data_IF_625439307221
#
_entry.id   IF_625439307221
#
_cell.length_a   1.000
_cell.length_b   1.000
_cell.length_c   1.000
_cell.angle_alpha   90.00
_cell.angle_beta   90.00
_cell.angle_gamma   90.00
#
_symmetry.space_group_name_H-M   'P 1'
#
loop_
_entity.id
_entity.type
_entity.pdbx_description
1 polymer ?
#
# COMPACT_ATOMS: atom_id res chain seq x y z
N UNK A 1 -13.27 -7.46 13.77
CA UNK A 1 -11.96 -7.71 13.70
C UNK A 1 -11.42 -6.32 12.82
N UNK A 2 -10.50 -5.56 13.82
CA UNK A 2 -10.64 -4.20 13.24
C UNK A 2 -9.06 -4.03 12.29
N UNK A 3 -9.28 -3.48 11.30
CA UNK A 3 -8.61 -2.95 9.75
C UNK A 3 -7.26 -2.20 10.47
N UNK A 4 -5.96 -3.31 10.86
CA UNK A 4 -5.19 -2.73 11.33
C UNK A 4 -4.47 -1.21 10.21
N UNK A 5 -4.12 0.13 11.20
CA UNK A 5 -3.62 0.57 10.25
C UNK A 5 -1.98 0.54 10.28
N UNK A 6 -1.48 0.24 8.52
CA UNK A 6 -0.47 -0.13 8.65
C UNK A 6 1.08 0.55 8.87
N UNK A 7 0.42 2.04 8.65
CA UNK A 7 1.72 3.41 8.86
C UNK A 7 1.42 3.84 7.59
N UNK A 8 2.47 5.01 7.34
CA UNK A 8 2.22 5.81 5.91
C UNK A 8 4.08 5.66 5.77
N UNK A 9 4.34 6.28 4.52
CA UNK A 9 5.78 6.22 4.18
C UNK A 9 5.89 7.86 4.24
N UNK A 10 7.05 8.38 4.13
CA UNK A 10 7.33 9.48 3.72
C UNK A 10 6.74 10.32 2.75
N UNK A 11 6.95 11.59 3.14
CA UNK A 11 5.88 12.35 1.76
C UNK A 11 7.32 12.81 0.74
N UNK A 12 7.32 12.10 -0.24
CA UNK A 12 8.49 12.69 -1.34
C UNK A 12 8.27 13.52 -2.23
N UNK A 13 8.68 15.27 -1.98
CA UNK A 13 8.09 16.24 -2.66
C UNK A 13 8.51 16.74 -4.11
N UNK A 14 7.49 16.72 -4.64
CA UNK A 14 7.65 17.64 -5.86
C UNK A 14 8.44 16.15 -7.02
N UNK A 15 8.35 15.12 -7.26
CA UNK A 15 8.48 13.93 -7.61
C UNK A 15 7.26 12.97 -8.53
N UNK A 16 6.82 13.20 -9.13
CA UNK A 16 6.19 12.39 -10.12
C UNK A 16 6.11 10.93 -10.67
N UNK A 17 7.49 10.58 -9.82
CA UNK A 17 7.93 9.06 -9.93
C UNK A 17 8.53 8.67 -8.84
N UNK A 18 7.92 8.74 -7.66
CA UNK A 18 8.72 8.52 -6.34
C UNK A 18 8.57 6.91 -6.03
N UNK A 19 9.59 6.42 -5.14
CA UNK A 19 9.94 5.14 -4.64
C UNK A 19 10.28 5.37 -3.23
N UNK A 20 9.28 4.32 -2.59
CA UNK A 20 9.61 4.30 -0.57
C UNK A 20 10.63 2.57 -0.55
N UNK A 21 11.37 3.19 0.45
CA UNK A 21 12.21 2.00 1.02
C UNK A 21 11.49 1.39 1.80
N UNK A 22 10.96 2.17 2.61
CA UNK A 22 10.06 1.55 3.76
C UNK A 22 9.16 0.18 3.43
N UNK A 23 9.30 -1.07 4.34
CA UNK A 23 8.80 -2.03 4.38
C UNK A 23 7.96 -2.04 5.83
N UNK A 24 6.19 -2.28 5.27
CA UNK A 24 5.42 -2.38 6.42
C UNK A 24 5.44 -3.99 7.12
N UNK A 25 5.04 -4.71 7.98
CA UNK A 25 5.18 -5.59 8.76
C UNK A 25 3.92 -5.69 9.85
N UNK A 26 3.02 -6.68 9.70
CA UNK A 26 1.77 -7.10 10.51
C UNK A 26 2.02 -8.42 10.79
N UNK A 27 1.89 -8.65 12.11
CA UNK A 27 2.40 -10.17 12.79
C UNK A 27 0.81 -11.03 12.74
N UNK A 28 -0.48 -10.51 12.64
CA UNK A 28 -1.71 -11.08 12.50
C UNK A 28 -2.36 -10.76 11.05
N UNK A 29 -1.51 -11.00 10.21
CA UNK A 29 -1.77 -11.20 8.80
C UNK A 29 -2.37 -12.70 8.45
N UNK A 30 -3.59 -12.70 7.91
CA UNK A 30 -4.00 -14.27 7.46
C UNK A 30 -4.60 -14.34 6.01
N UNK A 31 -4.42 -15.22 5.40
CA UNK A 31 -4.79 -15.32 3.68
C UNK A 31 -6.43 -14.97 3.92
N UNK A 32 -6.81 -14.21 2.30
CA UNK A 32 -7.81 -13.41 2.18
C UNK A 32 -7.72 -12.47 3.27
N UNK A 33 -7.16 -12.05 4.33
CA UNK A 33 -7.22 -10.33 4.65
C UNK A 33 -7.25 -9.51 3.68
N UNK A 34 -7.99 -8.75 3.65
CA UNK A 34 -8.11 -7.53 2.50
C UNK A 34 -6.38 -6.53 2.68
N UNK A 35 -5.53 -6.58 2.24
CA UNK A 35 -5.15 -5.57 2.19
C UNK A 35 -5.27 -3.91 1.21
N UNK A 36 -5.24 -2.67 2.06
CA UNK A 36 -5.41 -1.65 0.99
C UNK A 36 -4.24 -0.76 1.45
N UNK A 37 -3.68 -0.25 -0.12
CA UNK A 37 -2.90 0.90 -0.38
C UNK A 37 -3.48 1.78 -0.77
N UNK A 38 -3.26 3.18 -0.48
CA UNK A 38 -3.62 4.47 -0.91
C UNK A 38 -2.57 5.02 -0.69
N UNK A 39 -2.07 6.02 -2.01
CA UNK A 39 -1.91 6.71 -3.15
C UNK A 39 -2.68 8.39 -2.37
N UNK A 40 -1.72 9.27 -1.53
CA UNK A 40 -1.99 10.94 -1.44
C UNK A 40 -0.72 11.60 -2.07
N UNK A 41 -1.24 12.51 -2.66
CA UNK A 41 -0.46 13.96 -2.77
C UNK A 41 -1.07 14.72 -1.20
N UNK A 42 0.28 15.30 -1.24
CA UNK A 42 0.74 16.21 0.44
C UNK A 42 0.07 17.45 0.52
N UNK A 43 -0.42 18.28 0.66
CA UNK A 43 -0.74 19.38 1.13
C UNK A 43 -0.29 20.22 2.40
N UNK A 44 -0.76 21.53 2.19
CA UNK A 44 -0.49 22.58 3.85
C UNK A 44 -2.04 21.85 4.19
N UNK A 45 -3.06 21.56 3.54
CA UNK A 45 -4.31 21.58 4.41
C UNK A 45 -4.77 20.24 4.50
N UNK A 46 -5.03 19.68 3.63
CA UNK A 46 -5.76 18.44 3.32
C UNK A 46 -4.88 17.49 2.06
N UNK A 47 -3.98 16.31 2.14
CA UNK A 47 -4.04 15.59 1.60
C UNK A 47 -4.95 14.86 0.60
N UNK A 48 -4.46 15.02 -0.83
CA UNK A 48 -5.49 14.24 -1.69
C UNK A 48 -5.48 13.54 -2.13
N UNK A 49 -6.05 12.32 -1.96
CA UNK A 49 -6.17 10.74 -2.27
C UNK A 49 -6.03 10.62 -4.27
N UNK A 50 -5.36 10.17 -4.29
CA UNK A 50 -5.11 9.83 -5.75
C UNK A 50 -5.43 8.81 -6.45
N UNK A 51 -5.68 7.54 -5.15
CA UNK A 51 -6.42 6.44 -5.86
C UNK A 51 -5.90 5.00 -4.79
N UNK A 52 -6.60 3.89 -4.50
CA UNK A 52 -6.86 3.14 -3.39
C UNK A 52 -6.66 1.75 -4.32
N UNK A 53 -6.02 1.03 -3.91
CA UNK A 53 -5.69 -0.29 -4.49
C UNK A 53 -6.14 -1.64 -3.06
N UNK A 54 -7.08 -2.49 -3.12
CA UNK A 54 -7.78 -3.16 -2.35
C UNK A 54 -7.41 -5.03 -2.86
N UNK A 55 -6.81 -5.79 -2.20
CA UNK A 55 -7.08 -7.13 -2.67
C UNK A 55 -6.92 -7.94 -1.52
N UNK A 56 -7.23 -9.00 -1.75
CA UNK A 56 -7.04 -10.40 -0.53
C UNK A 56 -5.55 -10.99 -0.86
N UNK A 57 -4.88 -10.62 0.11
CA UNK A 57 -3.74 -11.23 0.55
C UNK A 57 -3.64 -13.06 0.40
N UNK A 58 -2.65 -13.49 -0.21
CA UNK A 58 -2.55 -14.95 -0.28
C UNK A 58 -0.94 -15.32 0.01
N UNK A 59 -0.82 -16.85 0.35
CA UNK A 59 0.43 -16.93 0.53
C UNK A 59 1.79 -17.00 -0.66
N UNK A 60 2.75 -16.70 0.20
CA UNK A 60 3.93 -16.60 -0.74
C UNK A 60 3.94 -14.76 -1.20
N UNK A 61 4.81 -14.73 -1.94
CA UNK A 61 5.59 -13.73 -2.60
C UNK A 61 5.16 -12.95 -4.38
N UNK A 62 4.65 -11.95 -3.88
CA UNK A 62 3.60 -11.51 -4.99
C UNK A 62 3.63 -10.20 -5.55
N UNK A 63 3.97 -9.73 -7.15
CA UNK A 63 4.26 -8.61 -7.19
C UNK A 63 3.15 -8.29 -7.96
N UNK A 64 2.63 -6.82 -8.21
CA UNK A 64 1.19 -6.02 -8.21
C UNK A 64 1.39 -4.71 -8.72
N UNK A 65 0.85 -4.55 -9.93
CA UNK A 65 0.36 -2.97 -10.13
C UNK A 65 -0.84 -3.01 -9.71
N UNK A 66 -0.90 -1.44 -9.80
CA UNK A 66 -2.68 -0.99 -9.87
C UNK A 66 -2.64 0.58 -10.49
N UNK A 67 -3.47 0.80 -10.82
CA UNK A 67 -3.99 2.19 -11.38
C UNK A 67 -4.99 3.26 -10.83
N UNK A 68 -3.91 4.04 -11.04
CA UNK A 68 -4.71 5.04 -9.68
C UNK A 68 -5.88 5.81 -10.68
N UNK A 69 -6.78 6.12 -9.79
CA UNK A 69 -8.63 6.92 -10.18
C UNK A 69 -7.72 8.19 -10.61
N UNK A 70 -7.00 9.14 -10.33
CA UNK A 70 -6.54 10.47 -10.75
C UNK A 70 -4.87 9.81 -12.02
N UNK A 71 -4.58 9.12 -11.97
CA UNK A 71 -3.97 8.79 -13.11
C UNK A 71 -2.31 8.82 -12.29
N UNK A 72 -1.58 7.48 -13.29
CA UNK A 72 -0.54 7.01 -12.54
C UNK A 72 -0.94 5.34 -12.01
N UNK A 73 0.59 4.88 -11.91
CA UNK A 73 0.55 3.13 -11.40
C UNK A 73 1.42 3.23 -10.30
N UNK A 74 0.84 2.50 -9.42
CA UNK A 74 1.81 2.49 -8.05
C UNK A 74 1.91 0.82 -8.66
N UNK A 75 3.37 0.45 -8.66
CA UNK A 75 3.87 -0.52 -7.91
C UNK A 75 4.20 -0.87 -6.62
N UNK A 76 3.59 -2.67 -6.30
CA UNK A 76 4.47 -2.96 -5.26
C UNK A 76 4.19 -4.31 -4.96
N UNK A 77 5.18 -4.82 -4.06
CA UNK A 77 5.44 -6.08 -3.33
C UNK A 77 4.90 -6.74 -1.90
N UNK A 78 4.16 -8.17 -1.79
CA UNK A 78 4.20 -8.19 -0.73
C UNK A 78 4.52 -9.38 -0.38
N UNK A 79 5.15 -10.10 1.10
CA UNK A 79 4.99 -11.55 1.14
C UNK A 79 4.18 -11.80 2.45
N UNK A 80 3.19 -13.29 1.92
CA UNK A 80 2.66 -13.15 3.45
C UNK A 80 2.90 -14.64 3.58
N UNK A 81 3.97 -15.05 4.78
CA UNK A 81 4.22 -16.90 5.13
C UNK A 81 3.11 -17.27 5.50
N UNK A 82 3.31 -18.76 5.06
CA UNK A 82 2.70 -19.37 5.57
C UNK A 82 2.40 -19.87 7.46
N UNK A 83 1.66 -19.71 8.24
CA UNK A 83 1.20 -20.07 9.41
C UNK A 83 2.10 -21.38 9.92
N UNK A 84 3.00 -21.27 10.95
CA UNK A 84 3.82 -22.41 10.92
C UNK A 84 3.26 -23.51 11.47
#
# INVERSE_FOLDING_TARGET
MGSGYGGKTEVKNNNHDPWWKEDFNFFNAHENNPMRLEVYDSDLLFDDLLGTCERSIKIGTWQHQCFLKKGGTLYYSYTLEPLQ
#
